data_IF_400671313631
#
_entry.id   IF_400671313631
#
_cell.length_a   1.000
_cell.length_b   1.000
_cell.length_c   1.000
_cell.angle_alpha   90.00
_cell.angle_beta   90.00
_cell.angle_gamma   90.00
#
_symmetry.space_group_name_H-M   'P 1'
#
loop_
_entity.id
_entity.type
_entity.pdbx_description
1 polymer ?
#
# COMPACT_ATOMS: atom_id res chain seq x y z
N UNK A 1 27.66 1.49 17.77
CA UNK A 1 26.95 0.25 16.84
C UNK A 1 28.33 -0.77 17.60
N UNK A 2 27.91 -1.70 17.77
CA UNK A 2 28.73 -3.36 17.96
C UNK A 2 29.32 -3.30 16.81
N UNK A 3 30.49 -3.59 16.86
CA UNK A 3 31.00 -4.95 15.52
C UNK A 3 29.94 -6.02 15.38
N UNK A 4 30.19 -6.23 14.21
CA UNK A 4 28.92 -6.98 12.94
C UNK A 4 29.67 -7.18 11.46
N UNK A 5 29.80 -8.62 11.65
CA UNK A 5 30.20 -9.16 10.26
C UNK A 5 28.87 -8.75 8.83
N UNK A 6 29.28 -8.28 7.69
CA UNK A 6 28.51 -7.74 6.62
C UNK A 6 29.20 -8.86 5.75
N UNK A 7 27.85 -9.75 5.26
CA UNK A 7 27.95 -10.61 4.11
C UNK A 7 27.07 -10.19 2.61
N UNK A 8 27.69 -10.64 1.83
CA UNK A 8 27.38 -9.84 0.20
C UNK A 8 26.95 -11.41 -0.53
N UNK A 9 25.62 -12.02 -0.16
CA UNK A 9 25.28 -13.08 -1.19
C UNK A 9 24.82 -12.28 -2.46
N UNK A 10 24.92 -13.55 -3.86
CA UNK A 10 25.16 -12.95 -5.00
C UNK A 10 23.31 -13.82 -5.52
N UNK A 11 22.93 -14.67 -4.71
CA UNK A 11 21.45 -14.83 -4.80
C UNK A 11 20.31 -15.51 -3.81
N UNK A 12 19.39 -15.75 -3.83
CA UNK A 12 18.61 -15.77 -2.85
C UNK A 12 18.74 -16.96 -1.81
N UNK A 13 19.32 -18.12 -2.67
CA UNK A 13 19.75 -19.61 -2.26
C UNK A 13 20.73 -19.01 -0.92
N UNK A 14 22.01 -18.53 -1.19
CA UNK A 14 23.25 -18.09 -0.74
C UNK A 14 22.65 -17.12 0.49
N UNK A 15 21.75 -16.26 0.37
CA UNK A 15 21.46 -15.33 1.87
C UNK A 15 20.33 -15.87 2.20
N UNK A 16 19.57 -17.01 1.88
CA UNK A 16 18.95 -18.30 2.65
C UNK A 16 19.90 -18.92 3.64
N UNK A 17 20.96 -19.52 3.03
CA UNK A 17 21.75 -20.11 3.58
C UNK A 17 23.21 -19.82 4.09
N UNK A 18 22.99 -18.49 4.44
CA UNK A 18 23.69 -17.44 5.50
C UNK A 18 22.19 -17.41 6.50
N UNK A 19 21.65 -17.09 6.45
CA UNK A 19 20.66 -16.99 7.53
C UNK A 19 20.13 -17.95 8.12
N UNK A 20 20.64 -19.43 8.04
CA UNK A 20 19.77 -20.33 8.44
C UNK A 20 21.42 -20.62 9.40
N UNK A 21 22.65 -20.47 8.95
CA UNK A 21 23.87 -21.23 9.21
C UNK A 21 24.52 -19.69 10.44
N UNK A 22 23.69 -18.52 10.15
CA UNK A 22 24.32 -17.71 11.04
C UNK A 22 23.28 -17.24 11.80
N UNK A 23 24.07 -17.66 13.50
CA UNK A 23 23.37 -17.15 14.72
C UNK A 23 23.51 -15.14 14.89
N UNK A 24 22.22 -15.17 15.03
CA UNK A 24 22.34 -13.94 15.70
C UNK A 24 22.25 -13.08 14.41
N UNK A 25 21.83 -13.46 12.78
CA UNK A 25 21.59 -12.69 11.90
C UNK A 25 20.92 -11.89 11.71
N UNK A 26 20.81 -10.80 10.37
CA UNK A 26 19.83 -10.10 10.13
C UNK A 26 19.52 -9.44 8.81
N UNK A 27 18.90 -9.82 8.18
CA UNK A 27 18.46 -9.37 6.38
C UNK A 27 18.73 -7.67 6.43
N UNK A 28 19.64 -7.26 5.47
CA UNK A 28 19.36 -5.85 5.16
C UNK A 28 19.22 -5.38 3.81
N UNK A 29 18.17 -4.91 3.39
CA UNK A 29 18.30 -4.29 1.96
C UNK A 29 18.42 -2.87 2.29
N UNK A 30 17.91 -1.93 1.96
CA UNK A 30 17.51 -0.33 1.90
C UNK A 30 18.23 0.15 3.32
N UNK A 31 18.33 -0.61 5.08
CA UNK A 31 19.07 -0.04 5.84
C UNK A 31 18.24 0.98 6.56
N UNK A 32 17.21 1.78 5.83
CA UNK A 32 16.80 2.96 6.44
C UNK A 32 15.89 2.32 7.74
N UNK A 33 15.75 1.30 8.34
CA UNK A 33 15.17 0.82 9.53
C UNK A 33 16.15 -0.20 10.51
N UNK A 34 16.69 -1.08 9.68
CA UNK A 34 17.63 -1.63 10.43
C UNK A 34 18.67 -0.81 10.90
N UNK A 35 19.59 0.25 10.18
CA UNK A 35 20.74 1.05 10.88
C UNK A 35 20.25 2.13 11.81
N UNK A 36 19.23 2.22 11.40
CA UNK A 36 18.66 3.41 12.61
C UNK A 36 18.35 2.86 14.47
N UNK A 37 17.57 1.41 13.59
CA UNK A 37 17.46 0.83 15.00
C UNK A 37 18.70 -0.06 15.73
N UNK A 38 19.83 -0.09 14.94
CA UNK A 38 21.04 -0.67 15.63
C UNK A 38 21.72 0.84 16.03
N UNK A 39 21.64 1.93 15.88
CA UNK A 39 22.11 2.69 16.02
C UNK A 39 21.73 3.39 17.18
N UNK A 40 20.44 3.31 18.03
CA UNK A 40 19.61 3.32 18.61
C UNK A 40 19.89 2.30 20.15
N UNK A 41 20.55 1.46 19.55
CA UNK A 41 20.68 -0.10 20.15
C UNK A 41 19.78 -0.98 21.09
N UNK A 42 18.40 -0.50 20.00
CA UNK A 42 17.07 -1.45 19.81
C UNK A 42 17.53 -2.91 18.84
N UNK A 43 18.67 -2.99 17.86
CA UNK A 43 19.24 -3.82 17.08
C UNK A 43 20.81 -3.91 17.54
N UNK A 44 20.91 -5.23 17.84
CA UNK A 44 22.15 -5.68 17.48
C UNK A 44 22.87 -6.92 17.11
N UNK A 45 22.66 -7.13 15.56
CA UNK A 45 23.07 -8.14 14.78
C UNK A 45 24.23 -8.62 15.08
N UNK A 46 24.86 -9.49 15.26
CA UNK A 46 26.01 -10.00 14.88
C UNK A 46 26.19 -10.12 13.45
N UNK A 47 25.47 -10.41 12.60
CA UNK A 47 25.91 -10.68 11.43
C UNK A 47 24.82 -9.86 10.28
N UNK A 48 25.44 -9.38 9.49
CA UNK A 48 23.95 -8.72 8.97
C UNK A 48 24.43 -9.10 7.22
N UNK A 49 23.25 -9.63 6.39
CA UNK A 49 22.99 -10.45 5.12
C UNK A 49 22.57 -9.53 4.11
N UNK A 50 23.37 -8.93 3.58
CA UNK A 50 23.11 -8.22 2.53
C UNK A 50 22.07 -8.51 1.40
N UNK A 51 21.15 -7.79 0.91
CA UNK A 51 19.74 -8.33 -0.06
C UNK A 51 20.48 -7.32 -1.21
N UNK A 52 21.39 -6.21 -1.44
CA UNK A 52 21.42 -5.27 -2.43
C UNK A 52 21.58 -5.86 -3.79
N UNK A 53 22.70 -7.06 -3.69
CA UNK A 53 23.41 -7.35 -4.73
C UNK A 53 22.45 -8.76 -5.30
N UNK A 54 21.62 -9.42 -4.39
CA UNK A 54 21.07 -10.38 -4.91
C UNK A 54 19.87 -10.57 -6.40
N UNK A 55 20.41 -11.45 -7.19
CA UNK A 55 19.90 -11.67 -8.39
C UNK A 55 18.42 -11.23 -8.42
N UNK A 56 17.47 -10.60 -9.51
CA UNK A 56 15.66 -11.05 -9.54
C UNK A 56 15.23 -10.30 -8.41
N UNK A 57 16.11 -9.99 -7.46
CA UNK A 57 15.02 -9.12 -6.00
C UNK A 57 14.76 -7.77 -6.75
N UNK A 58 15.27 -7.07 -7.61
CA UNK A 58 14.98 -5.46 -7.84
C UNK A 58 14.12 -5.55 -9.51
N UNK A 59 13.58 -6.85 -9.96
CA UNK A 59 12.98 -6.87 -11.08
C UNK A 59 11.37 -5.72 -10.53
N UNK A 60 11.06 -5.80 -12.34
CA UNK A 60 9.78 -5.39 -12.09
C UNK A 60 8.94 -5.94 -13.46
N UNK A 61 8.05 -6.69 -13.54
CA UNK A 61 7.34 -7.39 -14.51
C UNK A 61 6.33 -6.94 -14.46
N UNK A 62 5.65 -6.72 -15.77
CA UNK A 62 4.29 -6.01 -16.13
C UNK A 62 3.29 -6.92 -17.10
N UNK A 63 4.05 -8.60 -17.50
CA UNK A 63 3.15 -9.16 -18.60
C UNK A 63 2.15 -9.52 -18.41
N UNK A 64 1.39 -9.96 -16.90
CA UNK A 64 0.24 -10.39 -16.45
C UNK A 64 -0.27 -10.25 -15.08
N UNK A 65 -0.06 -8.70 -15.17
CA UNK A 65 -0.53 -7.46 -13.63
C UNK A 65 0.79 -7.30 -13.39
N UNK A 66 1.14 -7.18 -12.12
CA UNK A 66 2.53 -6.21 -11.61
C UNK A 66 2.90 -7.64 -11.01
N UNK A 67 4.38 -8.29 -10.88
CA UNK A 67 5.68 -8.76 -10.42
C UNK A 67 6.47 -7.79 -9.62
N UNK A 68 6.21 -7.16 -8.63
CA UNK A 68 7.33 -5.98 -7.98
C UNK A 68 8.50 -7.35 -6.93
N UNK A 69 9.78 -7.52 -7.55
CA UNK A 69 10.82 -7.76 -6.44
C UNK A 69 10.88 -6.87 -5.10
N UNK A 70 11.29 -8.06 -4.20
CA UNK A 70 11.22 -7.07 -2.93
C UNK A 70 12.63 -6.16 -2.71
N UNK A 71 13.44 -6.10 -3.25
CA UNK A 71 14.45 -4.98 -3.48
C UNK A 71 14.46 -4.11 -4.28
N UNK A 72 13.15 -3.54 -4.96
CA UNK A 72 12.34 -2.69 -6.00
C UNK A 72 12.18 -1.61 -4.74
N UNK A 73 13.12 -0.58 -4.68
CA UNK A 73 12.96 0.81 -4.26
C UNK A 73 11.64 1.98 -4.55
N UNK A 74 10.90 2.74 -3.24
CA UNK A 74 10.01 3.45 -3.36
C UNK A 74 10.06 3.89 -4.77
N UNK A 75 11.43 4.93 -4.55
CA UNK A 75 11.53 5.62 -5.58
C UNK A 75 11.35 4.58 -7.23
N UNK A 76 11.73 4.05 -7.60
CA UNK A 76 11.37 3.18 -8.59
C UNK A 76 9.71 2.84 -8.70
N UNK A 77 9.15 2.35 -7.67
CA UNK A 77 7.51 2.28 -7.94
C UNK A 77 7.10 3.63 -7.79
N UNK A 78 7.25 4.63 -7.18
CA UNK A 78 6.61 5.78 -7.48
C UNK A 78 6.79 6.64 -8.97
N UNK A 79 7.93 6.33 -9.64
CA UNK A 79 8.51 6.47 -10.92
C UNK A 79 7.86 6.19 -12.44
N UNK A 80 7.52 5.14 -12.14
CA UNK A 80 7.33 4.20 -13.32
C UNK A 80 5.88 4.69 -13.31
N UNK A 81 5.71 4.22 -15.14
CA UNK A 81 4.69 5.16 -15.68
C UNK A 81 3.42 4.30 -15.81
N UNK A 82 3.78 2.69 -16.09
CA UNK A 82 2.72 1.56 -16.13
C UNK A 82 2.05 1.54 -14.57
N UNK A 83 3.03 1.46 -13.17
CA UNK A 83 2.48 1.49 -11.88
C UNK A 83 1.42 3.10 -11.61
N UNK A 84 1.90 3.69 -12.12
CA UNK A 84 1.36 5.08 -11.99
C UNK A 84 -0.08 5.15 -12.77
N UNK A 85 -0.32 4.90 -14.08
CA UNK A 85 -0.99 4.94 -14.49
C UNK A 85 -2.46 3.48 -14.44
N UNK A 86 -2.24 1.89 -13.65
CA UNK A 86 -2.70 1.30 -13.16
C UNK A 86 -2.78 0.90 -12.02
N UNK A 87 -1.71 0.95 -11.38
CA UNK A 87 -1.29 0.68 -9.78
C UNK A 87 -1.45 2.35 -9.20
N UNK A 88 -1.86 3.07 -9.11
CA UNK A 88 -2.19 4.60 -8.87
C UNK A 88 -1.53 4.69 -7.45
N UNK A 89 -2.46 3.79 -6.72
CA UNK A 89 -2.45 3.74 -4.93
C UNK A 89 -0.93 3.02 -4.35
N UNK A 90 -0.65 2.51 -5.12
CA UNK A 90 0.79 1.66 -4.92
C UNK A 90 2.01 3.09 -5.27
N UNK A 91 1.82 3.78 -6.47
CA UNK A 91 2.59 4.65 -6.51
C UNK A 91 2.52 6.01 -6.08
N UNK A 92 1.41 6.24 -5.42
CA UNK A 92 0.99 7.09 -4.41
C UNK A 92 1.74 6.93 -2.93
N UNK A 93 1.29 5.58 -2.33
CA UNK A 93 2.02 5.49 -1.51
C UNK A 93 3.35 4.91 -1.16
N UNK A 94 4.15 4.64 -2.31
CA UNK A 94 5.51 4.45 -2.53
C UNK A 94 5.87 5.95 -2.77
N UNK A 95 5.06 6.97 -3.43
CA UNK A 95 5.60 8.51 -3.53
C UNK A 95 6.01 9.26 -2.27
N UNK A 96 5.42 8.70 -0.84
CA UNK A 96 4.95 9.48 0.11
C UNK A 96 6.10 9.14 1.35
N UNK A 97 6.46 7.98 0.76
CA UNK A 97 7.53 7.50 2.05
C UNK A 97 8.74 7.93 2.25
N UNK A 98 8.63 8.55 3.79
CA UNK A 98 10.14 9.26 4.30
C UNK A 98 10.56 10.58 3.21
N UNK A 99 11.99 10.68 2.99
CA UNK A 99 12.36 11.63 1.97
C UNK A 99 12.71 10.89 0.85
N UNK A 100 12.94 12.13 -0.04
CA UNK A 100 13.33 11.14 -1.44
C UNK A 100 15.13 10.55 -1.32
N UNK A 101 15.71 11.00 -0.33
CA UNK A 101 16.71 9.83 0.11
C UNK A 101 16.28 8.86 0.77
N UNK A 102 15.56 8.50 1.24
CA UNK A 102 15.08 7.48 1.68
C UNK A 102 14.21 6.83 0.49
N UNK A 103 13.78 7.19 0.11
CA UNK A 103 12.89 6.42 -1.13
C UNK A 103 13.92 6.01 -1.72
N UNK A 104 15.12 6.57 -2.64
CA UNK A 104 15.97 6.31 -3.16
C UNK A 104 16.36 4.79 -2.28
N UNK A 105 16.51 4.14 -1.40
CA UNK A 105 17.67 2.79 -0.87
C UNK A 105 16.07 1.70 -0.08
N UNK A 106 14.88 3.05 0.90
CA UNK A 106 14.34 1.65 1.13
C UNK A 106 13.63 0.98 0.43
N UNK A 107 13.47 -0.22 0.21
CA UNK A 107 12.54 -1.04 -0.70
C UNK A 107 11.08 -1.79 -0.02
N UNK A 108 10.47 -2.11 -1.43
CA UNK A 108 9.26 -2.36 -0.92
C UNK A 108 8.99 -4.08 0.61
N UNK A 109 9.78 -4.66 0.04
CA UNK A 109 9.98 -5.94 0.73
C UNK A 109 10.21 -5.50 2.05
N UNK A 110 11.75 -4.35 2.86
CA UNK A 110 11.55 -4.07 3.69
C UNK A 110 10.79 -3.06 4.55
N UNK A 111 9.74 -2.32 4.00
CA UNK A 111 8.90 -1.54 4.60
C UNK A 111 7.59 -2.07 4.93
N UNK A 112 6.85 -3.38 4.20
CA UNK A 112 6.48 -4.49 4.46
C UNK A 112 6.74 -5.64 5.39
N UNK A 113 7.93 -6.06 5.47
CA UNK A 113 8.68 -7.21 6.44
C UNK A 113 8.65 -6.46 8.06
N UNK A 114 8.88 -5.17 7.64
CA UNK A 114 9.21 -4.29 8.74
C UNK A 114 7.69 -3.86 10.16
N UNK A 115 6.66 -4.29 9.21
CA UNK A 115 5.49 -4.36 9.83
C UNK A 115 4.53 -3.60 10.55
N UNK A 116 5.65 -2.18 10.42
CA UNK A 116 4.66 -0.38 11.15
C UNK A 116 3.34 -0.54 10.72
N UNK A 117 2.46 -0.08 11.58
CA UNK A 117 1.21 0.30 11.29
C UNK A 117 1.03 1.10 10.32
N UNK A 118 2.10 2.14 10.42
CA UNK A 118 1.97 3.09 9.03
C UNK A 118 2.79 3.15 8.12
N UNK A 119 2.51 2.32 7.93
CA UNK A 119 3.48 1.71 6.02
C UNK A 119 2.95 2.00 5.23
N UNK A 120 3.14 3.07 4.24
CA UNK A 120 2.26 3.75 3.11
C UNK A 120 2.22 3.14 2.55
N UNK A 121 2.92 1.96 2.22
CA UNK A 121 2.28 1.03 0.66
C UNK A 121 1.65 -0.02 1.44
N UNK A 122 1.45 -0.31 2.57
CA UNK A 122 0.62 -1.64 3.09
C UNK A 122 -0.91 -1.23 2.69
N UNK A 123 -1.37 -0.34 2.42
CA UNK A 123 -2.86 -0.43 2.60
C UNK A 123 -3.43 -0.53 0.61
N UNK A 124 -1.94 -0.22 -0.06
CA UNK A 124 -2.08 -0.27 -0.94
C UNK A 124 -2.05 -1.93 -1.85
N UNK A 125 -1.20 -2.05 -1.46
CA UNK A 125 -1.01 -3.68 -1.37
C UNK A 125 -1.98 -4.26 -1.11
N UNK A 126 -2.70 -3.92 -0.07
CA UNK A 126 -4.45 -4.62 0.48
C UNK A 126 -5.24 -4.83 -0.57
N UNK A 127 -5.62 -3.32 -1.16
CA UNK A 127 -6.34 -2.97 -2.18
C UNK A 127 -6.44 -3.57 -3.54
N UNK A 128 -5.18 -3.82 -3.84
CA UNK A 128 -4.12 -4.07 -4.87
C UNK A 128 -4.48 -5.67 -4.76
N UNK A 129 -5.22 -6.80 -3.82
CA UNK A 129 -4.53 -7.83 -3.72
C UNK A 129 -3.91 -8.81 -3.50
N UNK A 130 -2.75 -8.08 -3.25
CA UNK A 130 -1.20 -8.80 -3.19
C UNK A 130 -1.33 -9.73 -2.66
N UNK A 131 -0.12 -10.79 -3.39
CA UNK A 131 0.11 -12.05 -2.71
C UNK A 131 1.83 -11.61 -2.50
N UNK A 132 2.24 -12.30 -1.66
CA UNK A 132 3.40 -12.40 -1.03
C UNK A 132 4.13 -13.61 -1.39
N UNK A 133 5.15 -13.53 -2.20
CA UNK A 133 5.95 -14.55 -2.55
C UNK A 133 7.57 -14.76 -1.49
N UNK A 134 7.56 -15.80 -0.97
CA UNK A 134 8.50 -16.21 0.07
C UNK A 134 8.90 -17.35 -0.28
N UNK A 135 10.71 -17.58 0.02
CA UNK A 135 11.50 -18.53 0.01
C UNK A 135 11.92 -18.36 0.85
N UNK A 136 12.58 -20.05 0.98
CA UNK A 136 12.83 -20.69 2.10
C UNK A 136 13.77 -21.66 2.10
N UNK A 137 14.35 -22.18 2.95
CA UNK A 137 14.97 -23.69 3.25
C UNK A 137 14.42 -25.25 2.46
N UNK A 138 12.94 -24.71 2.85
CA UNK A 138 11.91 -25.72 2.81
C UNK A 138 11.16 -25.82 1.16
N UNK A 139 11.37 -24.62 0.19
CA UNK A 139 11.28 -24.23 -0.84
C UNK A 139 10.03 -22.50 -1.11
N UNK A 140 9.65 -23.03 -1.87
CA UNK A 140 9.07 -21.36 -1.90
C UNK A 140 7.65 -21.33 -1.92
N UNK A 141 6.73 -20.45 -1.34
CA UNK A 141 5.52 -20.73 -0.95
C UNK A 141 4.86 -18.84 -0.86
N UNK A 142 3.69 -19.32 -1.01
CA UNK A 142 2.45 -17.73 -1.21
C UNK A 142 1.80 -17.80 -0.33
N UNK A 143 1.66 -16.04 0.31
CA UNK A 143 0.61 -15.48 1.25
C UNK A 143 -0.33 -14.65 1.03
N UNK A 144 -1.24 -14.54 1.16
CA UNK A 144 -1.92 -13.12 0.97
C UNK A 144 -1.65 -12.17 1.78
N UNK A 145 -1.47 -10.93 1.18
CA UNK A 145 -0.99 -9.49 2.17
C UNK A 145 -1.51 -9.55 3.24
N UNK A 146 -2.77 -9.50 3.44
CA UNK A 146 -3.69 -9.97 4.74
C UNK A 146 -3.08 -10.81 5.78
N UNK A 147 -2.89 -12.05 4.99
CA UNK A 147 -2.75 -13.21 6.21
C UNK A 147 -1.03 -12.86 6.52
N UNK A 148 -0.62 -12.17 5.86
CA UNK A 148 0.74 -11.82 5.83
C UNK A 148 1.07 -11.00 7.39
N UNK A 149 0.22 -9.81 7.34
CA UNK A 149 0.48 -8.99 8.73
C UNK A 149 -0.05 -9.93 10.03
N UNK A 150 0.55 -10.23 10.72
CA UNK A 150 0.15 -10.59 12.02
C UNK A 150 -0.06 -9.33 13.26
N UNK A 151 0.48 -8.56 13.32
CA UNK A 151 0.25 -7.36 14.32
C UNK A 151 1.47 -6.44 14.08
N UNK A 152 1.57 -5.76 14.91
CA UNK A 152 2.58 -4.84 14.95
C UNK A 152 3.64 -5.24 14.89
N UNK A 153 4.80 -4.84 14.01
CA UNK A 153 6.40 -5.23 13.63
C UNK A 153 6.55 -7.05 13.48
N UNK A 154 4.97 -7.81 13.33
CA UNK A 154 5.10 -9.04 13.05
C UNK A 154 4.60 -9.65 11.61
N UNK A 155 5.33 -10.42 10.65
CA UNK A 155 4.72 -10.61 9.51
C UNK A 155 4.89 -12.64 9.83
N UNK A 156 4.16 -12.86 8.98
CA UNK A 156 4.28 -14.71 8.59
C UNK A 156 5.47 -14.88 7.85
N UNK A 157 6.61 -14.59 8.20
CA UNK A 157 7.95 -15.34 8.18
C UNK A 157 8.72 -15.96 9.43
N UNK A 158 8.92 -17.06 8.66
CA UNK A 158 9.62 -18.10 9.91
C UNK A 158 11.24 -17.59 9.26
N UNK A 159 12.03 -18.59 10.43
CA UNK A 159 13.49 -18.33 10.68
C UNK A 159 14.39 -18.32 9.29
N UNK A 160 15.21 -18.12 8.66
CA UNK A 160 15.59 -18.25 7.31
C UNK A 160 15.21 -17.61 6.32
N UNK A 161 13.61 -17.70 5.70
CA UNK A 161 12.98 -16.85 4.69
C UNK A 161 12.82 -15.74 4.56
N UNK A 162 12.65 -15.25 3.42
CA UNK A 162 12.82 -14.15 2.23
C UNK A 162 11.79 -13.95 1.58
N UNK A 163 11.09 -12.81 1.79
CA UNK A 163 10.33 -12.56 0.87
C UNK A 163 11.16 -11.58 -0.52
N UNK A 164 10.47 -12.71 -1.90
CA UNK A 164 11.44 -12.44 -2.74
C UNK A 164 10.54 -11.32 -3.36
N UNK A 165 9.06 -11.41 -3.96
CA UNK A 165 8.56 -10.53 -4.80
C UNK A 165 7.29 -10.09 -4.20
N UNK A 166 6.10 -9.49 -4.49
CA UNK A 166 4.92 -9.37 -4.57
C UNK A 166 4.35 -9.30 -5.68
N UNK A 167 3.10 -9.81 -6.13
CA UNK A 167 2.72 -10.53 -7.24
C UNK A 167 0.93 -9.81 -7.33
N UNK A 168 0.94 -8.68 -8.02
CA UNK A 168 -0.93 -8.23 -8.08
C UNK A 168 -1.27 -8.76 -9.31
N UNK A 169 -2.67 -8.60 -8.93
CA UNK A 169 -3.18 -9.53 -10.41
C UNK A 169 -3.24 -8.26 -11.34
N UNK A 170 -3.74 -8.40 -12.97
CA UNK A 170 -4.12 -7.62 -13.87
C UNK A 170 -5.71 -7.10 -13.77
N UNK A 171 -5.84 -5.85 -13.51
CA UNK A 171 -6.99 -4.97 -13.28
C UNK A 171 -7.80 -5.28 -15.07
N UNK A 172 -9.23 -5.08 -14.73
CA UNK A 172 -9.64 -4.92 -16.41
C UNK A 172 -9.78 -3.42 -16.27
N UNK A 173 -10.11 -2.82 -17.69
CA UNK A 173 -10.46 -1.54 -18.07
C UNK A 173 -11.84 -1.06 -16.71
N UNK A 174 -11.46 0.02 -16.88
CA UNK A 174 -12.65 0.89 -15.99
C UNK A 174 -12.01 0.68 -14.18
N UNK A 175 -11.03 0.11 -14.39
CA UNK A 175 -10.02 -0.11 -12.94
C UNK A 175 -9.19 1.14 -12.32
N UNK A 176 -9.72 1.92 -11.31
CA UNK A 176 -9.03 2.85 -10.06
C UNK A 176 -8.45 2.76 -9.30
N UNK A 177 -7.50 2.98 -8.78
CA UNK A 177 -7.34 2.83 -7.43
C UNK A 177 -6.72 4.20 -6.51
N UNK A 178 -7.04 4.58 -5.08
CA UNK A 178 -5.94 5.57 -4.98
C UNK A 178 -5.34 5.32 -3.27
N UNK A 179 -4.63 6.44 -2.93
CA UNK A 179 -4.03 6.28 -1.40
C UNK A 179 -4.33 7.46 -0.83
N UNK A 180 -4.85 8.15 -0.22
CA UNK A 180 -4.26 9.60 0.87
C UNK A 180 -3.45 9.00 1.99
N UNK A 181 -2.42 9.98 2.08
CA UNK A 181 -1.83 9.83 3.36
C UNK A 181 -1.87 10.90 4.23
N UNK A 182 -2.83 10.84 5.41
CA UNK A 182 -3.00 11.96 6.54
C UNK A 182 -2.06 12.29 7.20
N UNK A 183 -1.23 13.34 7.18
CA UNK A 183 -0.68 13.61 8.20
C UNK A 183 -0.18 15.16 8.41
N UNK A 184 0.49 15.48 9.40
CA UNK A 184 1.00 16.97 9.91
C UNK A 184 1.85 17.83 8.79
N UNK A 185 2.54 17.44 7.98
CA UNK A 185 3.57 17.56 7.05
C UNK A 185 3.51 16.79 6.02
N UNK A 186 3.45 17.25 4.43
CA UNK A 186 3.18 16.67 3.18
C UNK A 186 5.07 15.54 3.42
N UNK A 187 6.30 16.05 3.90
CA UNK A 187 6.79 15.02 3.58
C UNK A 187 7.56 14.64 5.26
N UNK A 188 8.21 13.63 5.47
CA UNK A 188 9.37 13.15 6.74
C UNK A 188 8.17 13.31 7.67
N UNK A 189 7.03 12.88 7.31
CA UNK A 189 6.19 12.26 8.59
C UNK A 189 5.22 11.03 8.71
N UNK A 190 4.95 10.55 9.45
CA UNK A 190 4.27 9.00 9.97
C UNK A 190 2.87 9.76 9.56
N UNK A 191 2.15 8.85 8.87
CA UNK A 191 1.01 8.96 8.48
C UNK A 191 -0.10 9.46 10.10
N UNK A 192 -0.81 10.24 9.89
CA UNK A 192 -1.97 10.33 11.38
C UNK A 192 -3.02 9.22 11.20
N UNK A 193 -3.25 8.88 9.51
CA UNK A 193 -3.66 7.85 9.41
C UNK A 193 -3.64 7.44 7.34
N UNK A 194 -3.84 6.62 6.77
CA UNK A 194 -3.71 6.15 5.42
C UNK A 194 -4.94 5.40 4.99
N UNK A 195 -5.46 5.85 3.77
CA UNK A 195 -6.80 4.98 3.40
C UNK A 195 -6.55 4.59 2.09
N UNK A 196 -6.31 3.27 1.63
CA UNK A 196 -6.17 2.87 0.19
C UNK A 196 -7.70 2.98 -0.24
N UNK A 197 -7.99 2.96 -1.34
CA UNK A 197 -9.07 2.13 -2.62
C UNK A 197 -9.12 1.83 -3.47
N UNK A 198 -9.60 0.89 -3.99
CA UNK A 198 -9.59 -0.15 -5.80
C UNK A 198 -11.30 0.05 -5.93
N UNK A 199 -11.56 0.82 -6.89
CA UNK A 199 -12.89 0.42 -7.61
C UNK A 199 -12.74 -0.46 -9.18
N UNK A 200 -13.59 -0.84 -9.59
CA UNK A 200 -14.01 -1.05 -10.68
C UNK A 200 -15.33 -0.81 -11.11
N UNK A 201 -15.56 0.38 -12.29
CA UNK A 201 -16.77 1.02 -12.48
C UNK A 201 -17.44 0.59 -13.19
N UNK A 202 -18.73 0.35 -13.39
CA UNK A 202 -19.52 -0.05 -14.80
C UNK A 202 -20.77 1.19 -14.80
N UNK A 203 -20.35 2.04 -15.76
CA UNK A 203 -20.91 3.21 -16.76
C UNK A 203 -22.20 2.45 -17.48
N UNK A 204 -23.86 2.97 -16.63
CA UNK A 204 -24.63 2.51 -17.36
C UNK A 204 -25.18 3.64 -18.45
N UNK A 205 -24.62 4.56 -18.55
CA UNK A 205 -24.79 6.06 -19.71
C UNK A 205 -23.52 5.55 -20.49
N UNK A 206 -23.47 7.05 -21.11
CA UNK A 206 -22.10 7.62 -21.93
C UNK A 206 -21.08 7.80 -21.18
N UNK A 207 -19.73 7.36 -21.30
CA UNK A 207 -18.12 7.14 -20.77
C UNK A 207 -18.32 8.31 -20.74
N UNK A 208 -18.35 9.46 -22.19
CA UNK A 208 -17.85 10.50 -21.59
C UNK A 208 -18.65 11.68 -20.97
N UNK A 209 -19.72 11.61 -20.59
CA UNK A 209 -19.89 12.57 -19.26
C UNK A 209 -19.59 12.06 -17.79
N UNK A 210 -19.19 10.86 -17.86
CA UNK A 210 -19.22 10.70 -16.67
C UNK A 210 -17.27 11.24 -16.41
N UNK A 211 -16.43 11.10 -17.58
CA UNK A 211 -15.25 11.96 -17.24
C UNK A 211 -15.16 13.20 -16.97
N UNK A 212 -16.48 13.99 -17.82
CA UNK A 212 -16.75 15.29 -17.75
C UNK A 212 -17.05 15.82 -16.62
N UNK A 213 -17.89 14.78 -15.54
CA UNK A 213 -18.34 14.77 -13.82
C UNK A 213 -17.19 15.59 -12.78
N UNK A 214 -15.93 15.47 -13.54
CA UNK A 214 -15.01 15.63 -12.05
C UNK A 214 -14.22 17.30 -12.81
N UNK A 215 -14.02 17.71 -11.45
CA UNK A 215 -13.49 19.11 -11.77
C UNK A 215 -14.12 20.64 -11.32
N UNK A 216 -15.18 20.34 -10.50
CA UNK A 216 -16.61 21.15 -10.25
C UNK A 216 -16.41 20.96 -8.24
N UNK A 217 -18.25 21.29 -7.76
CA UNK A 217 -18.28 20.95 -6.73
C UNK A 217 -18.53 19.16 -6.36
N UNK A 218 -18.18 18.80 -5.28
CA UNK A 218 -18.02 17.17 -4.72
C UNK A 218 -19.57 16.78 -5.01
N UNK A 219 -20.30 17.54 -4.47
CA UNK A 219 -21.98 16.67 -4.65
C UNK A 219 -22.17 16.91 -5.83
N UNK A 220 -22.31 17.91 -6.28
CA UNK A 220 -22.46 18.06 -7.79
C UNK A 220 -21.39 16.92 -9.15
N UNK A 221 -20.48 16.44 -8.56
CA UNK A 221 -19.92 15.11 -9.37
C UNK A 221 -20.65 14.14 -9.17
N UNK A 222 -20.78 13.74 -7.57
CA UNK A 222 -21.83 12.93 -7.08
C UNK A 222 -23.09 12.81 -8.08
N UNK A 223 -23.71 13.53 -7.85
CA UNK A 223 -25.41 13.70 -8.78
C UNK A 223 -25.21 13.31 -10.01
N UNK A 224 -23.67 13.97 -11.01
CA UNK A 224 -23.98 13.31 -12.26
C UNK A 224 -23.62 12.04 -12.41
N UNK A 225 -22.75 11.72 -11.84
CA UNK A 225 -22.07 9.94 -11.89
C UNK A 225 -23.60 9.12 -11.41
N UNK A 226 -24.67 9.25 -10.36
CA UNK A 226 -25.62 9.23 -10.09
C UNK A 226 -26.48 9.14 -11.19
N UNK A 227 -26.54 10.22 -12.19
CA UNK A 227 -27.34 10.41 -13.19
C UNK A 227 -27.12 9.65 -14.63
N UNK A 228 -25.22 9.36 -14.49
CA UNK A 228 -25.36 7.93 -15.66
C UNK A 228 -24.88 6.69 -15.27
N UNK A 229 -25.81 6.72 -14.05
CA UNK A 229 -25.83 5.15 -13.52
C UNK A 229 -24.58 4.59 -13.18
N UNK A 230 -23.70 5.42 -12.66
CA UNK A 230 -22.29 4.78 -12.74
C UNK A 230 -22.54 4.31 -11.21
N UNK A 231 -22.10 2.50 -11.68
CA UNK A 231 -22.38 1.41 -10.34
C UNK A 231 -20.59 1.11 -10.33
N UNK A 232 -20.80 0.37 -8.74
CA UNK A 232 -19.04 -0.04 -8.17
C UNK A 232 -19.36 -1.60 -8.55
N UNK A 233 -18.94 -2.21 -9.25
CA UNK A 233 -18.77 -3.73 -9.70
C UNK A 233 -17.63 -4.10 -8.59
N UNK A 234 -16.70 -4.23 -8.26
CA UNK A 234 -15.60 -4.53 -7.69
C UNK A 234 -15.12 -3.25 -6.75
N UNK A 235 -15.30 -3.40 -5.15
CA UNK A 235 -14.67 -2.50 -4.32
C UNK A 235 -13.71 -3.04 -3.33
N UNK A 236 -12.84 -2.31 -3.21
CA UNK A 236 -11.19 -2.65 -1.88
C UNK A 236 -11.04 -1.44 -1.27
N UNK A 237 -11.39 -1.22 -0.19
CA UNK A 237 -10.61 -0.53 1.23
C UNK A 237 -10.10 -0.60 2.36
N UNK A 238 -9.02 -0.22 2.09
CA UNK A 238 -7.99 -0.45 3.41
C UNK A 238 -7.14 0.80 3.88
N UNK A 239 -7.16 0.43 5.45
CA UNK A 239 -6.86 1.66 6.66
C UNK A 239 -5.84 1.27 7.34
N UNK A 240 -4.81 2.42 7.49
CA UNK A 240 -3.45 1.78 8.09
C UNK A 240 -4.10 2.82 9.45
N UNK A 241 -2.80 2.95 10.52
CA UNK A 241 -3.03 3.98 11.90
C UNK A 241 -4.57 3.32 12.65
N UNK A 242 -5.26 2.94 11.75
CA UNK A 242 -6.51 2.42 12.96
C UNK A 242 -6.48 0.88 13.26
N UNK A 243 -6.06 0.31 13.52
CA UNK A 243 -5.75 -0.91 14.06
C UNK A 243 -4.29 -1.30 14.22
N UNK A 244 -3.90 -2.38 15.36
CA UNK A 244 -3.10 -2.69 15.20
C UNK A 244 -1.57 -3.59 14.07
N UNK A 245 -2.63 -3.91 13.14
CA UNK A 245 -2.14 -4.18 11.46
C UNK A 245 -3.08 -3.00 10.77
N UNK A 246 -2.36 -2.84 9.47
CA UNK A 246 -3.38 -2.42 8.31
C UNK A 246 -4.80 -3.47 7.93
N UNK A 247 -5.66 -3.24 8.01
CA UNK A 247 -6.85 -4.11 7.70
C UNK A 247 -7.44 -3.38 6.67
N UNK A 248 -8.49 -4.73 5.78
CA UNK A 248 -9.60 -4.07 4.94
C UNK A 248 -10.86 -3.85 5.65
N UNK A 249 -11.54 -2.72 5.42
CA UNK A 249 -13.09 -2.32 5.68
C UNK A 249 -13.81 -3.30 5.13
N UNK A 250 -14.30 -4.23 5.08
CA UNK A 250 -14.38 -5.35 4.51
C UNK A 250 -16.62 -5.20 4.17
N UNK A 251 -16.87 -4.52 6.05
CA UNK A 251 -18.08 -4.14 5.71
C UNK A 251 -18.46 -2.98 4.16
N UNK A 252 -17.82 -2.08 4.42
CA UNK A 252 -17.31 -1.07 3.70
C UNK A 252 -17.65 -1.29 2.40
N UNK A 253 -16.33 -2.11 1.84
CA UNK A 253 -16.68 -3.05 0.56
C UNK A 253 -17.79 -3.07 0.22
N UNK A 254 -18.58 -4.04 1.02
CA UNK A 254 -19.72 -4.73 0.45
C UNK A 254 -20.57 -3.63 0.68
N UNK A 255 -20.73 -2.61 1.15
CA UNK A 255 -21.48 -1.90 1.08
C UNK A 255 -22.06 -1.10 -0.06
N UNK A 256 -20.89 -1.08 -0.74
CA UNK A 256 -21.21 0.11 -2.06
C UNK A 256 -20.82 -1.14 -3.33
N UNK A 257 -20.66 -2.53 -3.07
CA UNK A 257 -20.26 -3.31 -4.08
C UNK A 257 -21.68 -3.46 -4.55
N UNK A 258 -22.01 -3.41 -5.96
CA UNK A 258 -23.25 -3.21 -6.98
C UNK A 258 -24.52 -2.58 -7.06
N UNK A 259 -23.59 -1.34 -6.13
CA UNK A 259 -24.58 -0.20 -6.05
C UNK A 259 -23.76 1.27 -6.66
N UNK A 260 -25.35 1.63 -7.43
CA UNK A 260 -25.26 3.18 -8.11
C UNK A 260 -24.04 4.02 -6.64
N UNK A 261 -23.39 4.97 -7.28
CA UNK A 261 -22.67 5.73 -6.26
C UNK A 261 -23.76 6.80 -6.20
N UNK A 262 -23.83 7.60 -4.85
CA UNK A 262 -25.07 8.90 -4.60
C UNK A 262 -24.06 8.96 -3.05
N UNK A 263 -24.65 10.51 -2.80
CA UNK A 263 -24.27 11.31 -1.26
C UNK A 263 -24.90 10.71 -0.37
N UNK A 264 -26.02 9.65 -0.42
CA UNK A 264 -26.52 8.66 0.52
C UNK A 264 -25.90 7.69 0.74
N UNK A 265 -25.03 7.12 -0.60
CA UNK A 265 -24.02 5.74 -0.38
C UNK A 265 -23.24 5.88 0.14
N UNK A 266 -22.06 7.26 -0.42
CA UNK A 266 -21.09 7.88 0.29
C UNK A 266 -20.98 7.60 1.73
N UNK A 267 -22.38 8.59 2.58
CA UNK A 267 -22.26 8.48 4.21
C UNK A 267 -22.55 7.51 4.54
N UNK A 268 -23.30 6.51 3.77
CA UNK A 268 -23.18 5.18 4.71
C UNK A 268 -21.68 4.63 4.72
N UNK A 269 -20.99 4.75 3.61
CA UNK A 269 -20.22 4.10 3.44
C UNK A 269 -18.63 4.50 4.67
N UNK A 270 -19.17 6.12 4.88
CA UNK A 270 -17.92 6.73 5.90
C UNK A 270 -18.53 6.13 7.33
N UNK A 271 -19.95 6.16 7.52
CA UNK A 271 -20.23 5.92 8.76
C UNK A 271 -19.84 4.33 9.27
N UNK A 272 -19.68 2.88 8.32
CA UNK A 272 -19.41 1.88 8.35
C UNK A 272 -17.93 1.49 8.32
N UNK A 273 -17.30 2.29 7.73
CA UNK A 273 -15.55 2.52 7.54
C UNK A 273 -15.17 2.74 9.42
N UNK A 274 -15.68 4.11 9.44
CA UNK A 274 -15.85 4.20 10.96
C UNK A 274 -16.06 3.37 12.01
N UNK A 275 -17.44 2.77 12.06
CA UNK A 275 -17.32 1.40 13.08
C UNK A 275 -16.30 0.20 12.71
N UNK A 276 -15.53 -0.05 11.42
CA UNK A 276 -14.50 -0.81 11.59
C UNK A 276 -13.18 -0.71 11.97
N UNK A 277 -12.62 0.78 12.43
CA UNK A 277 -12.26 1.33 12.88
C UNK A 277 -12.11 1.88 14.21
N UNK A 278 -10.42 0.90 15.00
CA UNK A 278 -10.16 1.03 16.32
C UNK A 278 -8.84 1.67 16.78
N UNK A 279 -9.17 3.29 16.37
CA UNK A 279 -7.73 3.85 16.60
C UNK A 279 -7.45 3.95 17.97
N UNK A 280 -6.37 4.25 18.29
CA UNK A 280 -6.23 4.57 19.43
C UNK A 280 -5.06 6.17 19.68
N UNK A 281 -5.38 6.68 21.18
CA UNK A 281 -4.66 7.96 20.90
C UNK A 281 -3.54 7.80 20.76
N UNK A 282 -2.48 9.01 20.23
CA UNK A 282 -1.05 9.28 20.38
C UNK A 282 -0.95 10.82 20.36
N UNK A 283 0.75 11.11 20.54
CA UNK A 283 1.16 12.23 19.95
C UNK A 283 0.26 13.03 18.60
N UNK A 284 0.38 12.22 18.06
CA UNK A 284 0.01 12.38 16.29
C UNK A 284 -1.43 12.78 15.88
N UNK A 285 -2.41 12.23 17.39
CA UNK A 285 -4.21 12.13 16.96
C UNK A 285 -4.13 11.57 18.39
N UNK A 286 -5.79 12.43 18.44
CA UNK A 286 -6.79 11.08 19.46
C UNK A 286 -7.21 10.48 18.37
N UNK A 287 -7.85 9.42 19.08
CA UNK A 287 -8.38 8.61 18.50
C UNK A 287 -10.17 8.85 17.66
N UNK A 288 -10.59 9.86 18.58
CA UNK A 288 -11.65 10.27 17.95
C UNK A 288 -11.53 11.16 16.44
N UNK A 289 -10.39 11.86 16.23
CA UNK A 289 -9.90 12.49 15.76
C UNK A 289 -10.03 11.60 14.05
N UNK A 290 -9.09 10.66 14.29
CA UNK A 290 -8.80 9.56 13.50
C UNK A 290 -10.11 9.16 12.97
N UNK A 291 -10.96 8.41 13.92
CA UNK A 291 -12.59 8.17 13.57
C UNK A 291 -12.75 9.19 12.51
N UNK A 292 -13.11 10.26 13.08
CA UNK A 292 -13.74 10.92 11.95
C UNK A 292 -12.98 11.31 10.28
N UNK A 293 -11.63 11.47 10.50
CA UNK A 293 -10.98 11.30 9.56
C UNK A 293 -11.14 10.58 8.90
N UNK A 294 -11.57 8.84 9.11
CA UNK A 294 -11.83 7.93 8.18
C UNK A 294 -13.15 7.84 7.44
N UNK A 295 -14.05 8.57 8.27
CA UNK A 295 -15.27 8.76 7.28
C UNK A 295 -14.94 9.50 6.24
N UNK A 296 -14.76 10.68 6.46
CA UNK A 296 -14.22 11.97 5.43
C UNK A 296 -12.88 11.32 4.11
N UNK A 297 -12.00 10.38 4.75
CA UNK A 297 -10.97 10.28 3.35
C UNK A 297 -11.38 8.74 3.24
N UNK A 298 -12.29 8.13 3.17
CA UNK A 298 -12.84 6.68 2.64
C UNK A 298 -13.50 7.18 1.39
N UNK A 299 -14.69 8.29 1.65
CA UNK A 299 -15.13 8.85 0.45
C UNK A 299 -14.41 8.98 -0.66
N UNK A 300 -13.44 10.50 0.11
CA UNK A 300 -13.00 10.76 -0.84
C UNK A 300 -11.26 9.68 -1.50
N UNK A 301 -10.98 8.67 -1.01
CA UNK A 301 -10.05 7.72 -1.67
C UNK A 301 -11.04 6.71 -3.05
N UNK A 302 -12.62 6.41 -2.26
CA UNK A 302 -13.17 6.01 -3.49
C UNK A 302 -14.10 6.99 -4.76
N UNK A 303 -14.32 8.10 -4.55
CA UNK A 303 -14.33 8.98 -5.57
C UNK A 303 -12.87 9.31 -6.41
N UNK A 304 -11.63 9.33 -6.02
CA UNK A 304 -10.39 9.57 -6.15
C UNK A 304 -9.83 8.14 -7.15
N UNK A 305 -10.34 7.05 -6.76
CA UNK A 305 -10.51 5.74 -7.78
C UNK A 305 -11.46 5.42 -8.66
N UNK A 306 -12.29 6.27 -8.76
CA UNK A 306 -13.68 6.24 -10.09
C UNK A 306 -13.43 7.92 -10.56
N UNK A 307 -12.46 8.90 -10.15
CA UNK A 307 -12.09 9.46 -11.07
C UNK A 307 -11.20 8.48 -12.11
N UNK A 308 -9.74 7.69 -11.31
CA UNK A 308 -8.92 7.37 -12.39
C UNK A 308 -9.91 6.01 -12.87
N UNK A 309 -11.00 5.20 -12.59
CA UNK A 309 -11.81 4.39 -13.27
C UNK A 309 -11.95 5.13 -14.79
N UNK A 310 -12.43 6.24 -14.49
CA UNK A 310 -13.34 6.99 -15.79
C UNK A 310 -12.41 7.71 -16.87
N UNK A 311 -11.38 8.35 -15.92
CA UNK A 311 -10.56 9.26 -16.79
C UNK A 311 -9.03 8.94 -17.51
N UNK A 312 -9.02 7.21 -18.12
CA UNK A 312 -7.90 6.63 -18.37
C UNK A 312 -7.53 7.86 -19.75
N UNK A 313 -7.51 9.14 -19.45
CA UNK A 313 -5.73 9.27 -20.63
C UNK A 313 -5.07 10.53 -19.83
N UNK A 314 -4.12 10.89 -19.97
CA UNK A 314 -3.07 11.84 -20.03
C UNK A 314 -2.64 12.86 -18.98
N UNK A 315 -3.64 12.70 -17.87
CA UNK A 315 -2.93 14.01 -16.59
C UNK A 315 -3.36 12.76 -15.68
N UNK A 316 -2.27 12.68 -14.64
CA UNK A 316 -1.52 11.68 -13.29
C UNK A 316 -1.55 13.50 -12.97
N UNK A 317 -2.23 14.91 -13.04
CA UNK A 317 -2.45 15.98 -12.53
C UNK A 317 -2.76 16.47 -10.98
N UNK A 318 -2.02 16.74 -9.70
CA UNK A 318 -2.41 17.06 -8.68
C UNK A 318 -3.40 17.51 -8.28
N UNK A 319 -4.52 16.99 -7.53
CA UNK A 319 -6.04 17.44 -7.23
C UNK A 319 -6.68 18.06 -8.16
N UNK A 320 -7.74 17.94 -8.61
CA UNK A 320 -8.98 17.94 -9.35
C UNK A 320 -10.06 17.97 -8.14
N UNK A 321 -9.98 17.79 -6.63
CA UNK A 321 -11.12 17.72 -6.12
C UNK A 321 -10.65 18.24 -4.82
N UNK A 322 -9.24 18.87 -4.15
CA UNK A 322 -8.61 18.74 -3.03
C UNK A 322 -7.56 20.02 -2.91
#
# INVERSE_FOLDING_TARGET
MKACDYHKPHTVKEAIDLMDSLENAKYIAGGTDVMVLARQGKLSPANLVSLRNISGLSGIDMQNGVRLGAGVTHTRIANDGFIREHYSALAEGAGVVGSRQIRNVATIGGNICNAAPSADTACPLLVLDAIVVISGTSGDRQVSIDDFFLGPNRVALEKGELVTAFVMPAFSAGTGSAYIKHARRMAMDLPILGIAARVTVKIGGNEGSCREAFGGDVSETVKRLEAEGLTLEDVRIAMSVVAPRPIRAKKAEESLKGRTISEKALTELGEIARSESQPRDSFRGEAWYRKDMVGVLTKRAVLMSIERAVGASSMVFPGRLW
#
